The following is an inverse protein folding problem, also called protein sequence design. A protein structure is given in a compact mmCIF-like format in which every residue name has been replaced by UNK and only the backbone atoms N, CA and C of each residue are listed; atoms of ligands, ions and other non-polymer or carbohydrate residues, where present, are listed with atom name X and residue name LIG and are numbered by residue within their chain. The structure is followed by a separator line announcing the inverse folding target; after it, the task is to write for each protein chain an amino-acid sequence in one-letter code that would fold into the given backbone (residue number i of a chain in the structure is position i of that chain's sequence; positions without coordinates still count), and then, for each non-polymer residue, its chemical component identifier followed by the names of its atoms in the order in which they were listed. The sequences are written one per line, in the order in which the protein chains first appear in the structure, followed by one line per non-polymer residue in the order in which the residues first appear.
data_IF_050288347529
#
_entry.id   IF_050288347529
#
_cell.length_a   1.000
_cell.length_b   1.000
_cell.length_c   1.000
_cell.angle_alpha   90.00
_cell.angle_beta   90.00
_cell.angle_gamma   90.00
#
_symmetry.space_group_name_H-M   'P 1'
#
loop_
_entity.id
_entity.type
_entity.pdbx_description
1 polymer ?
#
# COMPACT_ATOMS: atom_id res chain seq x y z
N UNK A 1 15.11 10.96 66.48
CA UNK A 1 14.40 9.89 65.68
C UNK A 1 15.24 10.13 64.48
N UNK A 2 16.26 9.99 64.40
CA UNK A 2 16.80 8.48 64.02
C UNK A 2 16.97 8.23 62.43
N UNK A 3 18.24 8.92 62.06
CA UNK A 3 18.69 8.56 60.74
C UNK A 3 18.35 7.25 60.19
N UNK A 4 18.65 6.21 61.44
CA UNK A 4 18.02 4.42 60.77
C UNK A 4 17.27 4.48 60.53
N UNK A 5 15.75 5.32 60.74
CA UNK A 5 14.46 5.10 59.51
C UNK A 5 14.62 6.00 58.41
N UNK A 6 15.57 6.37 58.12
CA UNK A 6 15.61 7.24 57.04
C UNK A 6 16.53 5.96 55.77
N UNK A 7 17.26 5.33 56.17
CA UNK A 7 18.11 3.97 55.55
C UNK A 7 17.33 3.32 55.40
N UNK A 8 16.43 2.83 56.37
CA UNK A 8 15.48 1.38 55.95
C UNK A 8 14.14 2.23 54.92
N UNK A 9 13.88 3.37 55.20
CA UNK A 9 12.94 3.53 53.65
C UNK A 9 13.78 3.60 52.37
N UNK A 10 15.05 4.04 52.31
CA UNK A 10 16.27 4.14 51.53
C UNK A 10 16.44 2.73 50.62
N UNK A 11 16.77 1.50 51.65
CA UNK A 11 16.33 0.09 51.65
C UNK A 11 15.28 -0.50 50.54
N UNK A 12 13.81 0.47 50.70
CA UNK A 12 13.00 -0.58 50.91
C UNK A 12 12.28 0.05 49.39
N UNK A 13 12.59 1.69 48.70
CA UNK A 13 12.44 2.24 47.46
C UNK A 13 13.65 1.13 46.73
N UNK A 14 14.76 1.05 47.08
CA UNK A 14 15.99 0.21 46.09
C UNK A 14 15.25 -0.97 45.64
N UNK A 15 14.66 -1.90 46.42
CA UNK A 15 14.21 -3.23 46.48
C UNK A 15 13.07 -2.93 45.44
N UNK A 16 11.95 -2.06 45.17
CA UNK A 16 11.11 -1.43 44.56
C UNK A 16 11.54 -1.46 43.02
N UNK A 17 12.81 -0.85 42.94
CA UNK A 17 13.05 -0.88 41.62
C UNK A 17 14.25 -1.69 41.35
N UNK A 18 14.21 -2.28 41.49
CA UNK A 18 14.92 -3.84 41.19
C UNK A 18 14.02 -5.11 40.22
N UNK A 19 12.57 -4.78 41.27
CA UNK A 19 11.54 -5.40 40.83
C UNK A 19 10.99 -5.15 39.72
N UNK A 20 11.00 -3.33 39.13
CA UNK A 20 10.77 -3.36 37.91
C UNK A 20 11.22 -3.59 36.42
N UNK A 21 12.82 -3.87 36.76
CA UNK A 21 13.49 -4.07 36.13
C UNK A 21 13.69 -5.62 35.80
N UNK A 22 13.22 -6.32 36.44
CA UNK A 22 12.91 -7.94 36.44
C UNK A 22 11.98 -8.23 35.17
N UNK A 23 10.47 -7.14 35.76
CA UNK A 23 9.26 -7.83 35.28
C UNK A 23 9.72 -7.16 33.67
N UNK A 24 10.64 -6.17 33.36
CA UNK A 24 11.33 -5.95 31.88
C UNK A 24 11.20 -6.44 31.41
N UNK A 25 12.84 -6.98 31.88
CA UNK A 25 13.79 -8.19 31.30
C UNK A 25 12.95 -9.72 31.33
N UNK A 26 11.95 -10.19 32.18
CA UNK A 26 10.68 -11.21 31.73
C UNK A 26 10.21 -11.05 30.51
N UNK A 27 9.58 -9.63 30.34
CA UNK A 27 9.15 -9.95 29.13
C UNK A 27 9.77 -9.18 27.99
N UNK A 28 10.95 -9.17 27.91
CA UNK A 28 11.76 -9.21 26.84
C UNK A 28 12.07 -11.01 26.75
N UNK A 29 12.46 -11.39 27.58
CA UNK A 29 12.49 -12.83 27.93
C UNK A 29 11.41 -14.15 27.18
N UNK A 30 10.50 -13.64 27.65
CA UNK A 30 9.16 -14.65 27.74
C UNK A 30 8.81 -14.06 26.74
N UNK A 31 8.63 -13.19 25.10
CA UNK A 31 8.66 -12.26 24.27
C UNK A 31 6.97 -12.12 24.88
N UNK A 32 6.67 -11.70 25.64
CA UNK A 32 5.42 -10.61 25.97
C UNK A 32 5.59 -9.22 25.73
N UNK A 33 6.41 -8.89 25.24
CA UNK A 33 6.35 -7.39 24.79
C UNK A 33 6.38 -7.57 23.38
N UNK A 34 6.41 -9.08 22.76
CA UNK A 34 5.44 -9.18 21.06
C UNK A 34 4.20 -9.43 21.04
N UNK A 35 3.58 -9.68 21.74
CA UNK A 35 2.19 -9.78 22.02
C UNK A 35 1.84 -8.22 21.86
N UNK A 36 0.87 -8.66 20.06
CA UNK A 36 0.34 -7.28 19.50
C UNK A 36 -0.46 -6.61 20.34
N UNK A 37 -0.06 -5.69 20.87
CA UNK A 37 -0.94 -4.64 21.44
C UNK A 37 -2.11 -4.24 20.25
N UNK A 38 -3.13 -4.00 20.67
CA UNK A 38 -4.19 -4.06 19.98
C UNK A 38 -4.41 -2.40 19.13
N UNK A 39 -3.79 -2.50 17.84
CA UNK A 39 -3.28 -1.55 17.38
C UNK A 39 -4.72 -0.20 17.41
N UNK A 40 -4.51 1.03 18.00
CA UNK A 40 -5.52 1.70 18.15
C UNK A 40 -6.06 2.24 17.06
N UNK A 41 -7.20 1.81 17.44
CA UNK A 41 -8.56 2.54 16.26
C UNK A 41 -8.15 4.02 15.30
N UNK A 42 -8.20 3.90 14.52
CA UNK A 42 -8.02 5.25 13.19
C UNK A 42 -8.71 6.17 13.51
N UNK A 43 -8.28 7.46 13.66
CA UNK A 43 -8.42 8.73 14.81
C UNK A 43 -9.40 9.48 13.32
N UNK A 44 -9.52 9.37 12.51
CA UNK A 44 -9.98 10.06 11.07
C UNK A 44 -9.67 8.69 9.84
N UNK A 45 -10.72 8.78 9.46
CA UNK A 45 -11.29 7.62 8.10
C UNK A 45 -11.79 8.35 7.34
N UNK A 46 -11.66 8.19 6.37
CA UNK A 46 -12.79 8.91 4.75
C UNK A 46 -12.81 7.62 4.11
N UNK A 47 -13.61 7.58 3.12
CA UNK A 47 -13.51 6.02 1.97
C UNK A 47 -14.39 7.14 0.74
N UNK A 48 -14.10 6.80 -0.05
CA UNK A 48 -14.61 6.46 -1.58
C UNK A 48 -15.99 5.84 -1.63
N UNK A 49 -16.71 6.87 -2.57
CA UNK A 49 -17.62 5.82 -3.01
C UNK A 49 -17.55 4.70 -3.08
N UNK A 50 -18.51 3.02 -3.23
CA UNK A 50 -18.20 2.45 -3.46
C UNK A 50 -18.56 1.79 -5.16
N UNK A 51 -17.60 1.59 -6.02
CA UNK A 51 -18.02 1.03 -6.86
C UNK A 51 -18.13 -0.24 -7.40
N UNK A 52 -19.03 -1.08 -7.60
CA UNK A 52 -19.37 -2.26 -8.01
C UNK A 52 -19.09 -2.60 -9.68
N UNK A 53 -18.04 -3.16 -9.44
CA UNK A 53 -17.69 -4.07 -10.76
C UNK A 53 -17.61 -5.84 -10.77
N UNK A 54 -17.85 -6.64 -11.91
CA UNK A 54 -17.71 -7.58 -11.81
C UNK A 54 -16.23 -8.22 -12.02
N UNK A 55 -15.29 -8.50 -11.17
CA UNK A 55 -13.53 -8.35 -10.99
C UNK A 55 -13.46 -9.95 -11.56
N UNK A 56 -14.00 -10.78 -11.27
CA UNK A 56 -13.99 -12.09 -11.17
C UNK A 56 -14.82 -12.87 -12.43
N UNK A 57 -15.47 -11.84 -13.27
CA UNK A 57 -16.66 -12.52 -14.03
C UNK A 57 -17.42 -13.69 -13.98
N UNK A 58 -17.76 -13.63 -13.19
CA UNK A 58 -19.09 -14.90 -12.72
C UNK A 58 -20.48 -14.08 -13.18
N UNK A 59 -20.31 -12.93 -13.54
CA UNK A 59 -21.71 -12.05 -13.49
C UNK A 59 -22.36 -11.61 -11.69
N UNK A 60 -21.67 -11.56 -10.83
CA UNK A 60 -21.73 -11.05 -9.83
C UNK A 60 -20.70 -9.83 -9.60
N UNK A 61 -21.18 -8.64 -9.01
CA UNK A 61 -20.44 -7.22 -9.15
C UNK A 61 -19.78 -7.35 -7.41
N UNK A 62 -18.28 -7.37 -7.29
CA UNK A 62 -17.78 -7.11 -6.36
C UNK A 62 -17.40 -5.56 -5.95
N UNK A 63 -17.30 -5.08 -4.93
CA UNK A 63 -17.16 -3.99 -3.99
C UNK A 63 -15.54 -3.27 -4.18
N UNK A 64 -15.32 -1.80 -5.60
CA UNK A 64 -14.15 -1.26 -5.13
C UNK A 64 -14.30 0.07 -4.41
N UNK A 65 -12.88 0.06 -3.19
CA UNK A 65 -13.16 1.12 -2.74
C UNK A 65 -12.01 1.51 -2.27
N UNK A 66 -11.78 2.86 -2.08
CA UNK A 66 -10.50 3.42 -1.67
C UNK A 66 -10.71 4.19 -0.49
N UNK A 67 -9.81 3.94 0.39
CA UNK A 67 -9.98 3.76 2.11
C UNK A 67 -9.07 4.61 2.48
N UNK A 68 -9.25 5.90 3.38
CA UNK A 68 -7.94 6.93 3.94
C UNK A 68 -8.22 6.37 5.61
N UNK A 69 -7.20 5.77 6.11
CA UNK A 69 -7.28 6.12 7.75
C UNK A 69 -5.84 6.56 8.40
N UNK A 70 -6.00 7.66 9.01
CA UNK A 70 -5.00 8.57 9.61
C UNK A 70 -4.02 9.41 8.45
N UNK A 71 -4.56 9.58 7.44
CA UNK A 71 -3.44 10.05 6.25
C UNK A 71 -3.19 8.93 5.42
N UNK A 72 -2.79 7.82 5.69
CA UNK A 72 -2.66 5.96 4.75
C UNK A 72 -3.67 5.80 3.81
N UNK A 73 -3.27 5.80 2.53
CA UNK A 73 -4.15 5.24 1.34
C UNK A 73 -4.05 3.85 1.74
N UNK A 74 -5.23 3.30 0.78
CA UNK A 74 -5.86 2.02 1.13
C UNK A 74 -6.32 1.67 -0.09
N UNK A 75 -6.26 0.45 -0.93
CA UNK A 75 -6.87 0.26 -1.86
C UNK A 75 -7.83 -1.08 -1.53
N UNK A 76 -8.93 -1.21 -1.41
CA UNK A 76 -9.94 -2.63 -1.08
C UNK A 76 -10.76 -2.97 -1.94
N UNK A 77 -10.83 -4.60 -1.92
CA UNK A 77 -11.91 -5.37 -2.84
C UNK A 77 -12.53 -6.13 -1.81
N UNK A 78 -14.08 -5.81 -1.77
CA UNK A 78 -15.19 -6.47 -1.03
C UNK A 78 -15.78 -7.22 -1.90
N UNK A 79 -16.17 -8.72 -1.41
CA UNK A 79 -17.20 -8.95 -2.30
C UNK A 79 -18.30 -8.53 -2.20
N UNK A 80 -19.59 -9.30 -2.82
CA UNK A 80 -21.06 -8.79 -2.81
C UNK A 80 -21.69 -8.65 -1.60
N UNK A 81 -21.48 -9.32 -0.64
CA UNK A 81 -21.62 -8.98 1.03
C UNK A 81 -20.98 -7.63 1.69
N UNK A 82 -19.97 -7.31 1.61
CA UNK A 82 -19.39 -6.31 1.71
C UNK A 82 -18.31 -6.63 2.58
N UNK A 83 -17.41 -7.74 2.30
CA UNK A 83 -17.21 -8.57 3.43
C UNK A 83 -15.54 -8.08 2.51
N UNK A 84 -13.98 -7.67 3.18
CA UNK A 84 -13.07 -7.43 3.10
C UNK A 84 -12.57 -8.53 2.70
N UNK A 85 -12.40 -8.63 1.00
CA UNK A 85 -11.25 -9.60 0.23
C UNK A 85 -9.77 -9.82 0.36
N UNK A 86 -9.67 -8.11 0.08
CA UNK A 86 -8.36 -7.61 -0.04
C UNK A 86 -8.15 -6.36 0.36
N UNK A 87 -6.82 -5.96 0.77
CA UNK A 87 -6.21 -4.75 1.30
C UNK A 87 -4.94 -4.18 1.14
N UNK A 88 -4.56 -3.26 -0.04
CA UNK A 88 -3.09 -3.15 -0.04
C UNK A 88 -3.14 -1.37 0.33
N UNK A 89 -2.14 -1.32 1.29
CA UNK A 89 -1.71 -0.12 1.39
C UNK A 89 -0.94 0.40 0.53
N UNK A 90 -0.95 1.64 -0.10
CA UNK A 90 -0.49 2.25 -0.77
C UNK A 90 0.35 3.75 -0.07
N UNK A 91 1.26 3.53 -0.57
CA UNK A 91 2.56 3.84 -0.31
C UNK A 91 3.05 5.68 -0.73
N UNK A 92 2.09 6.80 0.24
CA UNK A 92 2.35 8.46 -0.45
C UNK A 92 3.58 8.67 -0.13
N UNK A 93 4.25 9.89 -0.95
CA UNK A 93 5.14 10.41 -0.63
C UNK A 93 5.09 12.03 0.08
N UNK A 94 3.93 12.50 -0.74
CA UNK A 94 3.54 14.21 -0.59
C UNK A 94 2.17 14.07 -0.40
N UNK A 95 1.39 15.03 -0.41
CA UNK A 95 0.29 15.96 0.10
C UNK A 95 -0.95 15.24 -0.91
N UNK A 96 -2.15 15.48 -0.77
CA UNK A 96 -2.84 15.21 -2.02
C UNK A 96 -3.07 13.62 -3.00
N UNK A 97 -2.39 12.83 -2.05
CA UNK A 97 -2.68 11.40 -2.65
C UNK A 97 -3.96 11.05 -2.60
N UNK A 98 -4.28 10.18 -4.08
CA UNK A 98 -5.45 9.43 -4.30
C UNK A 98 -5.20 8.49 -5.21
N UNK A 99 -5.97 7.76 -5.39
CA UNK A 99 -5.87 7.08 -6.58
C UNK A 99 -7.26 7.33 -7.43
N UNK A 100 -6.77 7.78 -9.14
CA UNK A 100 -7.50 8.46 -9.85
C UNK A 100 -7.74 7.79 -10.84
N UNK A 101 -7.60 6.43 -11.38
CA UNK A 101 -8.04 5.64 -12.00
C UNK A 101 -7.74 3.89 -11.53
N UNK A 102 -8.45 3.31 -12.45
CA UNK A 102 -8.52 1.92 -11.97
C UNK A 102 -8.93 1.34 -13.07
N UNK A 103 -8.21 0.12 -14.33
CA UNK A 103 -8.56 -0.56 -15.22
C UNK A 103 -8.31 -2.34 -15.03
N UNK A 104 -9.54 -2.46 -15.32
CA UNK A 104 -9.32 -3.95 -15.58
C UNK A 104 -9.11 -4.28 -16.46
N UNK A 105 -7.86 -5.62 -16.92
CA UNK A 105 -7.15 -6.16 -18.08
C UNK A 105 -7.26 -7.65 -17.97
N UNK A 106 -7.42 -8.25 -19.02
CA UNK A 106 -7.12 -9.81 -18.63
C UNK A 106 -5.35 -10.23 -19.02
N UNK A 107 -4.29 -11.25 -18.57
CA UNK A 107 -3.46 -11.32 -18.89
C UNK A 107 -3.56 -12.29 -19.57
N UNK A 108 -4.40 -13.51 -19.13
CA UNK A 108 -4.72 -14.48 -20.10
C UNK A 108 -5.87 -15.11 -19.44
N UNK A 109 -6.29 -15.94 -19.78
CA UNK A 109 -7.52 -16.91 -20.08
C UNK A 109 -8.13 -16.97 -18.42
N UNK A 110 -7.35 -17.44 -17.35
CA UNK A 110 -7.88 -17.44 -16.14
C UNK A 110 -7.09 -16.35 -15.08
N UNK A 111 -6.40 -15.38 -15.27
CA UNK A 111 -5.69 -14.46 -14.81
C UNK A 111 -6.09 -12.86 -15.76
N UNK A 112 -6.83 -12.15 -14.09
CA UNK A 112 -7.01 -10.30 -14.82
C UNK A 112 -6.14 -9.69 -13.44
N UNK A 113 -5.91 -8.55 -14.30
CA UNK A 113 -5.42 -7.17 -13.46
C UNK A 113 -6.61 -6.20 -13.56
N UNK A 114 -5.93 -5.80 -12.18
CA UNK A 114 -6.54 -3.97 -11.55
C UNK A 114 -5.09 -3.18 -11.90
N UNK A 115 -5.09 -2.42 -12.57
CA UNK A 115 -3.78 -0.98 -13.12
C UNK A 115 -4.50 -0.31 -12.16
N UNK A 116 -4.22 -0.26 -10.95
CA UNK A 116 -4.47 1.05 -10.19
C UNK A 116 -3.23 2.26 -10.45
N UNK A 117 -4.00 3.22 -10.83
CA UNK A 117 -3.08 4.57 -11.40
C UNK A 117 -3.62 5.60 -10.02
N UNK A 118 -2.16 5.53 -8.74
CA UNK A 118 -1.91 5.79 -7.89
C UNK A 118 -1.16 7.04 -7.74
N UNK A 119 -1.69 8.23 -7.84
CA UNK A 119 -1.10 9.78 -7.55
C UNK A 119 -0.30 9.63 -6.24
N UNK A 120 0.87 10.07 -5.92
CA UNK A 120 1.51 9.57 -4.86
C UNK A 120 1.90 11.05 -4.03
N UNK A 121 0.62 11.95 -3.97
CA UNK A 121 0.86 13.01 -3.67
C UNK A 121 1.98 13.97 -4.13
N UNK A 122 2.08 15.74 -3.92
CA UNK A 122 3.22 16.24 -4.26
C UNK A 122 3.68 16.93 -2.89
N UNK A 123 5.14 17.25 -2.99
CA UNK A 123 6.00 17.73 -2.64
C UNK A 123 6.49 19.17 -2.70
N UNK A 124 6.23 20.14 -2.00
CA UNK A 124 7.14 21.43 -2.33
C UNK A 124 6.29 22.38 -0.83
N UNK A 125 7.59 23.61 -0.42
CA UNK A 125 7.12 24.86 -0.29
C UNK A 125 7.65 26.05 -1.08
N UNK A 126 9.14 25.34 -2.05
CA UNK A 126 9.51 26.04 -2.55
C UNK A 126 9.76 25.60 -4.00
N UNK A 127 9.83 24.46 -3.90
CA UNK A 127 9.89 23.51 -5.89
C UNK A 127 8.61 22.44 -5.79
N UNK A 128 7.86 22.19 -6.45
CA UNK A 128 6.66 21.78 -6.44
C UNK A 128 7.31 20.50 -7.83
N UNK A 129 7.09 18.93 -6.75
CA UNK A 129 7.45 18.26 -7.28
C UNK A 129 6.13 16.68 -7.05
N UNK A 130 5.56 16.39 -7.91
CA UNK A 130 4.58 15.41 -7.97
C UNK A 130 5.24 13.91 -8.48
N UNK A 131 3.89 13.24 -8.26
CA UNK A 131 4.80 11.69 -8.67
C UNK A 131 3.51 10.94 -8.66
N UNK A 132 3.13 9.86 -9.90
CA UNK A 132 2.15 8.96 -10.00
C UNK A 132 3.26 7.33 -10.37
N UNK A 133 1.82 6.50 -9.09
CA UNK A 133 2.63 4.81 -9.79
C UNK A 133 1.60 4.29 -10.41
N UNK A 134 2.10 2.88 -10.35
CA UNK A 134 0.95 1.85 -11.09
C UNK A 134 1.39 0.96 -9.85
N UNK A 135 0.06 0.53 -9.48
CA UNK A 135 0.13 -0.92 -8.41
C UNK A 135 -1.11 -1.99 -9.36
N UNK A 136 -0.31 -3.20 -9.62
CA UNK A 136 -0.68 -4.25 -10.14
C UNK A 136 -0.98 -4.86 -9.46
N UNK A 137 -2.83 -5.03 -9.43
CA UNK A 137 -3.62 -6.36 -8.40
C UNK A 137 -3.92 -7.18 -9.75
N UNK A 138 -3.35 -8.54 -8.97
CA UNK A 138 -3.60 -9.91 -9.84
C UNK A 138 -4.86 -10.42 -9.09
N UNK A 139 -5.67 -10.87 -10.07
CA UNK A 139 -6.69 -11.74 -9.38
C UNK A 139 -6.30 -13.34 -10.62
N UNK A 140 -5.63 -14.06 -9.21
CA UNK A 140 -5.45 -15.51 -10.10
C UNK A 140 -6.54 -16.63 -10.43
N UNK A 141 -6.58 -17.08 -11.28
CA UNK A 141 -8.20 -18.09 -11.50
C UNK A 141 -9.22 -17.81 -10.79
N UNK A 142 -9.23 -16.08 -11.48
CA UNK A 142 -10.49 -15.06 -11.10
C UNK A 142 -11.15 -15.49 -9.78
N UNK A 143 -10.40 -16.08 -8.40
CA UNK A 143 -10.69 -16.16 -7.28
C UNK A 143 -10.42 -14.98 -6.75
N UNK A 144 -11.04 -14.47 -5.85
CA UNK A 144 -11.09 -13.30 -4.89
C UNK A 144 -10.51 -13.48 -3.74
N UNK A 145 -10.16 -15.17 -3.36
CA UNK A 145 -9.62 -15.29 -2.33
C UNK A 145 -7.55 -15.35 -2.69
N UNK A 146 -7.30 -15.34 -3.96
CA UNK A 146 -6.00 -15.69 -5.10
C UNK A 146 -5.63 -13.63 -5.47
N UNK A 147 -5.79 -12.94 -4.75
CA UNK A 147 -6.08 -11.26 -5.06
C UNK A 147 -3.63 -11.13 -4.39
N UNK A 148 -3.01 -10.71 -5.03
CA UNK A 148 -1.95 -10.66 -5.32
C UNK A 148 -1.41 -8.99 -6.01
N UNK A 149 -0.81 -8.17 -4.98
CA UNK A 149 -0.24 -7.13 -5.22
C UNK A 149 1.01 -6.67 -5.52
N UNK A 150 1.33 -5.96 -6.29
CA UNK A 150 2.92 -5.73 -6.89
C UNK A 150 2.65 -4.15 -7.08
N UNK A 151 4.13 -3.60 -6.78
CA UNK A 151 4.20 -2.31 -6.65
C UNK A 151 5.32 -1.97 -8.08
N UNK A 152 4.12 -1.59 -8.39
CA UNK A 152 4.71 -1.42 -10.35
C UNK A 152 5.30 -0.02 -10.40
N UNK A 153 5.88 0.77 -11.64
CA UNK A 153 6.80 1.75 -12.05
C UNK A 153 5.93 3.31 -11.23
N UNK A 154 6.62 4.30 -11.67
CA UNK A 154 6.59 5.64 -11.88
C UNK A 154 5.63 5.88 -13.02
N UNK A 155 4.77 6.73 -13.18
CA UNK A 155 4.46 6.68 -14.89
C UNK A 155 3.80 8.37 -14.94
N UNK A 156 4.15 9.40 -13.72
CA UNK A 156 3.99 10.06 -13.88
C UNK A 156 4.82 10.94 -12.94
N UNK A 157 5.40 12.46 -13.82
CA UNK A 157 6.76 13.27 -12.86
C UNK A 157 6.06 14.45 -13.12
N UNK A 158 6.15 15.38 -12.66
CA UNK A 158 5.29 16.99 -12.75
C UNK A 158 6.40 17.35 -11.80
N UNK A 159 6.95 18.65 -12.31
CA UNK A 159 8.08 19.08 -11.48
C UNK A 159 7.60 20.65 -11.95
N UNK A 160 7.62 21.86 -11.12
CA UNK A 160 8.45 23.16 -11.16
C UNK A 160 9.40 23.61 -10.51
N UNK A 161 10.31 24.45 -11.06
CA UNK A 161 10.99 24.85 -10.35
C UNK A 161 11.23 26.63 -10.23
N UNK A 162 12.17 27.01 -9.45
CA UNK A 162 11.97 28.59 -9.26
C UNK A 162 12.42 29.11 -10.16
N UNK A 163 11.63 29.84 -11.10
CA UNK A 163 12.13 30.83 -11.86
C UNK A 163 11.27 30.48 -13.23
N UNK A 164 10.25 29.73 -12.51
CA UNK A 164 9.14 29.64 -14.09
C UNK A 164 9.16 27.99 -14.76
N UNK A 165 10.40 27.35 -14.53
CA UNK A 165 10.99 26.54 -15.52
C UNK A 165 9.65 24.82 -15.09
N UNK A 166 9.00 24.71 -15.88
CA UNK A 166 7.84 23.42 -15.43
C UNK A 166 8.31 22.44 -16.34
N UNK A 167 8.01 21.07 -15.78
CA UNK A 167 8.24 20.08 -17.18
C UNK A 167 7.44 18.78 -16.46
N UNK A 168 6.70 18.55 -17.06
CA UNK A 168 5.93 17.52 -17.12
C UNK A 168 6.45 15.93 -17.97
N UNK A 169 6.01 14.43 -17.23
CA UNK A 169 6.68 13.32 -17.93
C UNK A 169 5.10 12.52 -17.85
N UNK A 170 4.45 12.36 -18.76
CA UNK A 170 3.83 11.43 -18.87
C UNK A 170 3.82 10.25 -19.61
N UNK A 171 3.76 8.93 -18.94
CA UNK A 171 3.97 7.86 -19.26
C UNK A 171 2.81 7.15 -19.76
N UNK A 172 2.73 6.23 -21.05
CA UNK A 172 1.94 5.61 -21.81
C UNK A 172 1.93 4.29 -21.15
N UNK A 173 0.60 3.40 -20.65
CA UNK A 173 0.52 2.23 -20.03
C UNK A 173 -0.09 1.51 -20.90
N UNK A 174 0.09 0.66 -21.60
CA UNK A 174 -0.50 -0.39 -22.62
C UNK A 174 -0.81 -1.76 -21.65
N UNK A 175 -1.35 -2.43 -21.86
CA UNK A 175 -1.29 -3.93 -21.86
C UNK A 175 -1.53 -4.78 -23.30
N UNK A 176 -0.63 -5.41 -23.38
CA UNK A 176 -0.65 -6.71 -24.80
C UNK A 176 0.42 -7.46 -24.78
N UNK A 177 -0.15 -8.74 -25.62
CA UNK A 177 0.39 -9.32 -25.78
C UNK A 177 2.30 -9.48 -26.51
N UNK A 178 2.84 -9.04 -25.94
CA UNK A 178 4.65 -8.65 -27.05
C UNK A 178 5.19 -9.80 -27.74
N UNK A 179 5.23 -11.27 -26.72
CA UNK A 179 5.73 -11.96 -27.22
C UNK A 179 5.06 -13.29 -27.95
N UNK A 180 3.63 -13.16 -28.09
CA UNK A 180 2.61 -13.75 -28.65
C UNK A 180 2.23 -15.22 -27.72
N UNK A 181 2.63 -15.46 -26.69
CA UNK A 181 2.38 -16.48 -25.66
C UNK A 181 1.19 -16.45 -25.20
N UNK A 182 0.32 -15.79 -25.17
CA UNK A 182 -0.69 -15.96 -24.76
C UNK A 182 -1.62 -15.17 -23.50
N UNK A 183 -0.36 -14.33 -23.14
CA UNK A 183 -0.31 -13.68 -22.15
C UNK A 183 1.14 -12.21 -22.13
N UNK A 184 -0.34 -11.02 -22.01
CA UNK A 184 -0.71 -9.72 -21.98
C UNK A 184 0.55 -9.34 -20.92
N UNK A 185 1.79 -8.46 -21.54
CA UNK A 185 2.37 -7.92 -20.59
C UNK A 185 2.07 -6.44 -20.47
N UNK A 186 2.52 -5.82 -18.95
CA UNK A 186 2.03 -4.25 -18.72
C UNK A 186 3.81 -3.71 -19.57
N UNK A 187 3.59 -2.82 -20.75
CA UNK A 187 4.41 -1.89 -21.00
C UNK A 187 3.90 -0.41 -20.71
N UNK A 188 5.68 0.35 -20.21
CA UNK A 188 5.21 1.73 -19.29
C UNK A 188 6.36 2.42 -20.47
N UNK A 189 6.17 3.28 -21.06
CA UNK A 189 6.44 4.23 -22.16
C UNK A 189 6.76 5.68 -21.64
N UNK A 190 8.00 6.43 -22.20
CA UNK A 190 8.03 7.58 -22.44
C UNK A 190 9.09 8.36 -23.16
N UNK A 191 9.22 8.43 -24.07
CA UNK A 191 10.09 8.67 -25.18
C UNK A 191 10.46 7.60 -25.78
N UNK A 192 11.97 7.70 -25.04
CA UNK A 192 13.06 6.85 -25.62
C UNK A 192 12.69 5.58 -24.34
N UNK A 193 12.37 6.03 -22.77
CA UNK A 193 11.88 5.05 -22.11
C UNK A 193 11.40 3.90 -22.08
N UNK A 194 11.64 2.49 -22.15
CA UNK A 194 10.34 1.60 -22.18
C UNK A 194 10.91 0.47 -21.11
N UNK A 195 9.56 0.05 -20.38
CA UNK A 195 9.84 -0.74 -19.30
C UNK A 195 8.75 -1.71 -19.68
N UNK A 196 8.64 -2.89 -19.71
CA UNK A 196 8.13 -4.42 -19.60
C UNK A 196 8.17 -5.11 -18.74
N UNK A 197 6.81 -5.36 -18.13
CA UNK A 197 6.75 -6.21 -17.28
C UNK A 197 6.08 -7.61 -17.49
N UNK A 198 6.64 -8.30 -17.74
CA UNK A 198 6.35 -9.94 -17.74
C UNK A 198 5.46 -10.51 -16.23
N UNK A 199 4.00 -11.06 -16.45
CA UNK A 199 3.62 -11.87 -15.45
C UNK A 199 4.33 -13.35 -15.39
N UNK A 200 4.81 -13.56 -13.88
CA UNK A 200 5.06 -15.05 -13.80
C UNK A 200 4.08 -15.82 -13.41
N UNK A 201 3.40 -15.71 -11.50
CA UNK A 201 2.85 -16.05 -10.67
C UNK A 201 2.56 -15.41 -9.67
N UNK A 202 1.52 -15.30 -8.51
CA UNK A 202 1.22 -14.96 -7.70
C UNK A 202 1.77 -14.04 -6.93
N UNK A 203 1.55 -12.44 -8.34
CA UNK A 203 1.34 -11.19 -8.32
C UNK A 203 3.13 -11.13 -8.63
N UNK A 204 4.05 -11.57 -8.80
CA UNK A 204 5.79 -11.98 -9.15
C UNK A 204 5.39 -11.44 -10.47
N UNK A 205 6.00 -10.25 -11.08
CA UNK A 205 6.25 -9.46 -12.69
C UNK A 205 7.66 -9.25 -12.58
N UNK A 206 8.08 -9.86 -13.78
CA UNK A 206 9.85 -9.87 -14.22
C UNK A 206 10.04 -8.58 -14.94
N UNK A 207 10.90 -7.47 -14.95
CA UNK A 207 10.80 -6.50 -15.46
C UNK A 207 11.83 -6.45 -16.43
N UNK A 208 11.73 -5.89 -17.87
CA UNK A 208 13.23 -5.70 -18.80
C UNK A 208 12.79 -4.24 -19.08
#
# INVERSE_FOLDING_TARGET
MSITKCVVIFIFLSLNASAQDERFFRKIFTNELNLESPKPAAKVEVSSPLYMVDINRDGIKEGLVTHKKDGQDYFQIKDKYGVLKFSEKLKAKGLDSSIYKVELKTVNSKTDLLLIHFYEGYSGVFDYKATARLYFVVIEDRDLDKVYSYKGPAIFLEREKVGNQYNLRKYHVNVLDYNKDGHNEVSVTYNNIQRLFFYKTKGLWQAL
#
